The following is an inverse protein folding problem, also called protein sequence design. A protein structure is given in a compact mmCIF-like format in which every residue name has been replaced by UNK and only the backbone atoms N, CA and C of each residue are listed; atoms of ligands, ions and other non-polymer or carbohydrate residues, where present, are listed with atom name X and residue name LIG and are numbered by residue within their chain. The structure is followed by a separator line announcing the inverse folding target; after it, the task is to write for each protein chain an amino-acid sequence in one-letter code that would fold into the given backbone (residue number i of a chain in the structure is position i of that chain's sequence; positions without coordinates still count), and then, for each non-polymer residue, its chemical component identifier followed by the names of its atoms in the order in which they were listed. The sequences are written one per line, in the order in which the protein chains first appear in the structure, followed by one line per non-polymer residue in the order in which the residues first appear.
data_IF_625538003990
#
_entry.id   IF_625538003990
#
_cell.length_a   1.000
_cell.length_b   1.000
_cell.length_c   1.000
_cell.angle_alpha   90.00
_cell.angle_beta   90.00
_cell.angle_gamma   90.00
#
_symmetry.space_group_name_H-M   'P 1'
#
loop_
_entity.id
_entity.type
_entity.pdbx_description
1 polymer ?
#
# COMPACT_ATOMS: atom_id res chain seq x y z
N UNK A 1 1.49 -22.96 -10.75
CA UNK A 1 2.01 -21.69 -11.37
C UNK A 1 0.54 -20.86 -12.07
N UNK A 2 0.13 -19.21 -10.99
CA UNK A 2 -0.76 -18.82 -11.40
C UNK A 2 -0.07 -17.92 -12.87
N UNK A 3 -1.76 -18.28 -13.86
CA UNK A 3 -1.29 -17.31 -14.45
C UNK A 3 -1.13 -15.80 -14.34
N UNK A 4 -0.05 -14.82 -14.73
CA UNK A 4 0.02 -13.60 -14.46
C UNK A 4 0.63 -12.47 -15.02
N UNK A 5 0.01 -11.59 -15.51
CA UNK A 5 0.67 -10.41 -16.17
C UNK A 5 2.06 -10.10 -15.38
N UNK A 6 3.13 -9.98 -15.62
CA UNK A 6 4.27 -9.53 -14.95
C UNK A 6 3.89 -7.85 -14.52
N UNK A 7 4.13 -7.23 -13.40
CA UNK A 7 4.15 -6.21 -12.98
C UNK A 7 5.15 -5.21 -13.94
N UNK A 8 4.44 -3.95 -14.01
CA UNK A 8 5.16 -3.11 -15.03
C UNK A 8 4.99 -1.80 -14.73
N UNK A 9 6.32 -0.87 -15.03
CA UNK A 9 5.69 0.72 -15.07
C UNK A 9 5.59 1.34 -16.34
N UNK A 10 4.42 2.09 -16.21
CA UNK A 10 3.68 2.22 -17.50
C UNK A 10 4.26 3.77 -18.05
N UNK A 11 5.14 4.33 -17.56
CA UNK A 11 6.13 5.03 -17.94
C UNK A 11 7.36 4.96 -16.99
N UNK A 12 8.79 5.55 -17.73
CA UNK A 12 9.95 5.63 -16.99
C UNK A 12 10.06 6.41 -16.24
N UNK A 13 9.34 7.56 -15.93
CA UNK A 13 9.63 8.23 -14.98
C UNK A 13 8.04 8.16 -14.03
N UNK A 14 7.44 7.19 -14.11
CA UNK A 14 6.11 6.34 -12.74
C UNK A 14 6.95 6.43 -12.09
N UNK A 15 6.89 6.85 -10.13
CA UNK A 15 7.01 6.54 -8.88
C UNK A 15 6.81 4.68 -8.63
N UNK A 16 5.67 4.32 -9.06
CA UNK A 16 4.94 3.27 -9.01
C UNK A 16 5.00 2.22 -10.51
N UNK A 17 4.84 0.04 -9.75
CA UNK A 17 5.05 -0.48 -10.43
C UNK A 17 3.48 -1.38 -10.14
N UNK A 18 3.11 -0.92 -11.67
CA UNK A 18 1.49 -1.75 -11.27
C UNK A 18 1.78 -3.16 -11.25
N UNK A 19 0.66 -3.78 -10.72
CA UNK A 19 0.13 -5.20 -10.47
C UNK A 19 -1.34 -5.27 -10.87
N UNK A 20 -1.39 -6.98 -11.79
CA UNK A 20 -2.64 -7.31 -11.95
C UNK A 20 -2.86 -8.26 -11.23
N UNK A 21 -4.37 -8.11 -11.03
CA UNK A 21 -5.17 -9.71 -10.88
C UNK A 21 -4.89 -10.50 -11.64
N UNK A 22 -4.17 -11.41 -11.48
CA UNK A 22 -3.69 -13.14 -12.26
C UNK A 22 -5.03 -13.40 -13.16
N UNK A 23 -4.73 -13.87 -14.22
CA UNK A 23 -5.56 -14.26 -15.13
C UNK A 23 -6.01 -15.31 -14.79
N UNK A 24 -6.17 -16.38 -13.93
CA UNK A 24 -6.79 -17.37 -13.48
C UNK A 24 -7.82 -16.81 -12.35
N UNK A 25 -7.69 -15.95 -11.86
CA UNK A 25 -8.58 -15.45 -10.89
C UNK A 25 -9.94 -15.40 -10.63
N UNK A 26 -10.95 -16.03 -10.02
CA UNK A 26 -12.10 -16.11 -10.63
C UNK A 26 -12.94 -14.79 -10.01
N UNK A 27 -13.80 -14.07 -11.10
CA UNK A 27 -14.46 -13.10 -10.55
C UNK A 27 -15.20 -13.07 -9.50
N UNK A 28 -14.73 -12.12 -8.62
CA UNK A 28 -15.35 -11.75 -7.33
C UNK A 28 -15.87 -10.36 -6.82
N UNK A 29 -17.04 -10.83 -6.00
CA UNK A 29 -17.76 -9.64 -5.23
C UNK A 29 -17.13 -9.31 -4.03
N UNK A 30 -16.65 -7.98 -3.96
CA UNK A 30 -16.69 -7.20 -2.66
C UNK A 30 -17.62 -6.47 -2.13
N UNK A 31 -18.49 -6.58 -1.12
CA UNK A 31 -19.81 -6.03 -0.30
C UNK A 31 -18.86 -4.92 0.01
N UNK A 32 -19.95 -3.84 0.21
CA UNK A 32 -19.62 -2.58 0.91
C UNK A 32 -19.08 -2.66 2.17
N UNK A 33 -17.76 -2.26 2.79
CA UNK A 33 -17.22 -2.02 3.87
C UNK A 33 -16.39 -3.69 3.63
N UNK A 34 -16.73 -4.86 3.05
CA UNK A 34 -15.94 -5.96 3.05
C UNK A 34 -14.12 -5.21 2.50
N UNK A 35 -13.01 -6.82 2.58
CA UNK A 35 -11.96 -6.45 2.24
C UNK A 35 -11.93 -7.46 1.10
N UNK A 36 -10.84 -7.64 0.29
CA UNK A 36 -10.37 -8.75 -0.27
C UNK A 36 -9.06 -9.08 -0.17
N UNK A 37 -8.51 -10.22 -0.12
CA UNK A 37 -6.91 -10.76 -0.29
C UNK A 37 -6.90 -11.46 -1.55
N UNK A 38 -6.08 -11.19 -2.79
CA UNK A 38 -5.70 -11.86 -4.28
C UNK A 38 -4.25 -11.82 -3.88
N UNK A 39 -3.79 -13.48 -4.12
CA UNK A 39 -2.86 -13.84 -4.36
C UNK A 39 -1.75 -13.56 -5.37
N UNK A 40 -1.03 -12.47 -5.64
CA UNK A 40 -0.43 -11.75 -7.19
C UNK A 40 0.10 -13.12 -7.68
N UNK A 41 0.67 -13.84 -7.38
CA UNK A 41 1.33 -14.93 -7.93
C UNK A 41 2.83 -14.22 -8.51
N UNK A 42 2.74 -13.48 -7.58
CA UNK A 42 4.53 -12.90 -8.00
C UNK A 42 5.41 -12.50 -6.14
N UNK A 43 6.20 -13.06 -6.23
CA UNK A 43 7.51 -13.08 -5.41
C UNK A 43 8.80 -12.13 -5.96
N UNK A 44 9.37 -11.04 -4.76
CA UNK A 44 9.98 -9.77 -4.84
C UNK A 44 11.59 -10.31 -3.99
N UNK A 45 12.86 -9.92 -4.18
CA UNK A 45 13.58 -9.54 -3.87
C UNK A 45 14.00 -8.66 -3.49
N UNK A 46 13.66 -7.76 -2.27
CA UNK A 46 13.67 -6.47 -2.24
C UNK A 46 15.37 -6.22 -1.33
N UNK A 47 15.78 -5.51 -1.83
CA UNK A 47 17.06 -4.79 -1.21
C UNK A 47 17.08 -4.46 -0.01
N UNK A 48 18.23 -4.81 0.72
CA UNK A 48 17.96 -4.11 2.42
C UNK A 48 18.05 -2.64 2.04
N UNK A 49 17.30 -2.04 3.32
CA UNK A 49 17.33 -0.58 3.56
C UNK A 49 16.54 -0.01 2.33
N UNK A 50 15.61 -1.06 1.98
CA UNK A 50 14.04 -0.36 1.09
C UNK A 50 12.82 -1.29 1.52
N UNK A 51 11.74 -1.04 1.39
CA UNK A 51 10.84 -1.71 1.63
C UNK A 51 9.88 -1.56 0.37
N UNK A 52 8.96 -2.21 -0.46
CA UNK A 52 8.18 -2.77 -1.42
C UNK A 52 6.56 -2.31 -0.84
N UNK A 53 6.02 -0.80 -0.93
CA UNK A 53 4.73 -0.58 -0.30
C UNK A 53 4.12 -0.04 -1.26
N UNK A 54 2.47 -0.80 -1.37
CA UNK A 54 1.45 -0.83 -2.04
C UNK A 54 0.94 0.31 -1.41
N UNK A 55 0.35 1.31 -2.55
CA UNK A 55 -0.27 2.83 -2.84
C UNK A 55 -1.55 2.31 -3.67
N UNK A 56 -2.96 3.41 -3.52
CA UNK A 56 -3.87 3.54 -3.87
C UNK A 56 -3.53 3.67 -5.74
N UNK A 57 -3.93 3.75 -6.34
CA UNK A 57 -4.24 3.74 -7.90
C UNK A 57 -5.15 5.13 -8.04
N UNK A 58 -4.80 6.53 -8.43
CA UNK A 58 -5.77 7.17 -8.72
C UNK A 58 -6.93 6.99 -9.08
N UNK A 59 -6.67 6.59 -10.75
CA UNK A 59 -8.14 5.80 -11.05
C UNK A 59 -9.10 4.69 -10.95
N UNK A 60 -8.31 3.93 -9.82
CA UNK A 60 -8.84 2.66 -9.06
C UNK A 60 -10.17 3.35 -8.23
N UNK A 61 -9.12 4.22 -6.97
CA UNK A 61 -9.78 4.96 -5.81
C UNK A 61 -11.16 5.79 -6.66
N UNK A 62 -11.13 6.71 -7.73
CA UNK A 62 -11.66 7.52 -8.14
C UNK A 62 -13.28 7.18 -8.41
N UNK A 63 -12.74 5.81 -9.47
CA UNK A 63 -14.35 4.98 -10.39
C UNK A 63 -14.83 4.02 -9.54
N UNK A 64 -13.69 3.22 -8.27
CA UNK A 64 -14.44 1.92 -7.55
C UNK A 64 -14.34 2.30 -6.58
N UNK A 65 -13.67 3.56 -5.45
CA UNK A 65 -13.89 3.61 -4.59
C UNK A 65 -13.10 2.47 -3.47
N UNK A 66 -11.95 1.74 -4.29
CA UNK A 66 -11.57 0.97 -3.84
C UNK A 66 -10.12 1.17 -3.12
N UNK A 67 -9.75 1.06 -2.03
CA UNK A 67 -8.64 1.33 -1.36
C UNK A 67 -7.61 0.42 -0.89
N UNK A 68 -6.02 0.74 -0.67
CA UNK A 68 -5.34 -0.45 -0.24
C UNK A 68 -5.46 -1.02 0.59
N UNK A 69 -5.15 -2.12 1.55
CA UNK A 69 -5.64 -2.61 2.68
C UNK A 69 -4.16 -2.60 3.92
N UNK A 70 -3.89 -4.22 3.61
CA UNK A 70 -2.32 -4.24 4.24
C UNK A 70 -1.12 -3.46 3.14
N UNK A 71 -0.02 -2.77 3.34
CA UNK A 71 0.67 -2.43 2.30
C UNK A 71 2.05 -2.96 2.18
N UNK A 72 3.02 -3.30 3.07
CA UNK A 72 4.43 -2.93 3.28
C UNK A 72 5.02 -4.23 3.36
N UNK A 73 6.01 -4.40 1.93
CA UNK A 73 6.42 -5.82 1.77
C UNK A 73 8.27 -5.45 2.51
N UNK A 74 8.31 -6.06 3.31
CA UNK A 74 10.27 -5.76 4.11
C UNK A 74 10.91 -6.78 3.20
N UNK A 75 12.06 -5.87 2.98
CA UNK A 75 13.18 -6.90 2.69
C UNK A 75 12.99 -8.41 3.18
N UNK A 76 13.09 -8.92 3.77
CA UNK A 76 13.54 -10.26 4.24
C UNK A 76 12.10 -10.90 4.13
N UNK A 77 11.28 -10.48 3.58
CA UNK A 77 9.57 -11.16 3.05
C UNK A 77 10.10 -11.81 1.95
N UNK A 78 9.70 -13.35 2.15
CA UNK A 78 10.16 -14.24 0.86
C UNK A 78 9.13 -14.84 -0.10
N UNK A 79 7.87 -14.56 0.94
CA UNK A 79 6.44 -15.08 0.30
C UNK A 79 6.12 -14.53 -0.37
N UNK A 80 4.66 -15.31 -1.49
CA UNK A 80 3.83 -14.10 -2.12
C UNK A 80 3.56 -12.98 -2.17
N UNK A 81 3.55 -12.16 -2.52
CA UNK A 81 3.14 -10.65 -2.57
C UNK A 81 1.33 -11.02 -2.45
N UNK A 82 0.35 -10.26 -1.50
CA UNK A 82 -0.98 -10.00 -1.84
C UNK A 82 -1.14 -8.86 -2.50
N UNK A 83 -2.41 -8.59 -2.99
CA UNK A 83 -2.86 -7.21 -3.17
C UNK A 83 -4.45 -7.37 -2.10
N UNK A 84 -4.25 -6.61 -1.67
CA UNK A 84 -5.32 -6.01 -0.09
C UNK A 84 -6.16 -5.26 -0.45
N UNK A 85 -6.86 -5.05 -0.93
CA UNK A 85 -8.08 -3.86 -1.05
C UNK A 85 -9.53 -4.39 -0.07
N UNK A 86 -10.05 -2.87 0.33
CA UNK A 86 -10.54 -2.52 1.03
C UNK A 86 -11.79 -1.90 -0.16
N UNK A 87 -13.69 -2.08 -0.22
CA UNK A 87 -14.38 -1.48 -0.71
C UNK A 87 -15.00 -0.59 0.28
N UNK A 88 -14.79 1.13 0.25
CA UNK A 88 -15.01 2.01 0.98
C UNK A 88 -16.75 2.69 0.06
N UNK A 89 -16.76 1.98 -0.66
CA UNK A 89 -17.79 2.11 -1.54
C UNK A 89 -19.23 1.99 -0.99
N UNK A 90 -20.62 2.41 -1.19
CA UNK A 90 -21.68 2.14 -1.01
C UNK A 90 -22.29 0.69 -1.93
N UNK A 91 -21.95 0.63 -2.87
CA UNK A 91 -22.07 -0.69 -3.58
C UNK A 91 -21.48 -1.62 -3.58
N UNK A 92 -21.65 -2.95 -4.09
CA UNK A 92 -20.73 -3.90 -4.67
C UNK A 92 -20.08 -3.36 -5.78
N UNK A 93 -18.32 -4.01 -5.64
CA UNK A 93 -17.74 -3.97 -6.80
C UNK A 93 -17.07 -5.19 -7.13
N UNK A 94 -16.51 -5.29 -8.46
CA UNK A 94 -16.66 -6.95 -9.12
C UNK A 94 -14.84 -6.95 -9.21
N UNK A 95 -14.54 -7.96 -8.87
CA UNK A 95 -13.07 -7.96 -9.06
C UNK A 95 -13.17 -8.80 -9.99
N UNK A 96 -12.17 -8.38 -11.26
CA UNK A 96 -12.20 -9.30 -12.58
C UNK A 96 -10.84 -9.79 -12.70
N UNK A 97 -10.47 -11.04 -13.62
CA UNK A 97 -9.13 -11.10 -14.38
C UNK A 97 -8.36 -9.83 -14.79
N UNK A 98 -6.58 -10.05 -14.76
CA UNK A 98 -6.37 -9.10 -15.66
C UNK A 98 -6.24 -7.08 -15.20
N UNK A 99 -7.32 -7.19 -14.29
CA UNK A 99 -7.39 -5.71 -13.99
C UNK A 99 -6.02 -5.35 -12.99
N UNK A 100 -5.62 -4.35 -13.71
CA UNK A 100 -4.20 -3.70 -12.85
C UNK A 100 -5.08 -2.60 -12.25
N UNK A 101 -5.01 -2.98 -10.79
CA UNK A 101 -5.68 -2.74 -9.69
C UNK A 101 -4.64 -1.83 -8.20
N UNK A 102 -3.48 -2.22 -8.58
CA UNK A 102 -2.67 -1.60 -7.30
C UNK A 102 -1.53 -1.39 -7.69
N UNK A 103 -0.93 -0.26 -7.06
CA UNK A 103 0.84 -0.17 -7.53
C UNK A 103 1.25 0.17 -6.58
N UNK A 104 2.65 -0.68 -6.79
CA UNK A 104 3.55 -0.82 -5.52
C UNK A 104 4.61 0.09 -6.07
N UNK A 105 5.68 1.08 -4.67
CA UNK A 105 6.49 1.65 -5.18
C UNK A 105 7.58 1.30 -3.64
N UNK A 106 8.59 1.06 -4.71
CA UNK A 106 9.62 0.57 -3.91
C UNK A 106 10.67 1.66 -2.90
N UNK A 107 10.53 2.01 -2.04
CA UNK A 107 11.09 3.27 -0.92
C UNK A 107 11.93 2.89 0.11
N UNK A 108 12.90 3.56 0.22
CA UNK A 108 14.23 3.42 1.29
C UNK A 108 13.60 3.76 2.43
N UNK A 109 14.11 3.14 3.30
CA UNK A 109 13.43 2.71 4.78
C UNK A 109 14.84 2.93 5.83
N UNK A 110 14.61 3.57 6.72
CA UNK A 110 15.95 3.47 7.59
C UNK A 110 15.66 2.61 9.05
N UNK A 111 16.83 1.50 8.84
CA UNK A 111 16.09 0.80 10.10
C UNK A 111 17.24 1.46 11.79
N UNK A 112 16.41 1.94 11.96
CA UNK A 112 16.84 2.44 13.86
C UNK A 112 16.82 1.40 14.69
N UNK A 113 17.03 1.71 15.81
CA UNK A 113 17.37 1.60 17.16
C UNK A 113 15.91 1.78 18.11
N UNK A 114 15.59 0.76 18.76
CA UNK A 114 14.61 2.23 19.42
C UNK A 114 15.04 1.43 21.07
N UNK A 115 15.32 2.60 21.85
CA UNK A 115 15.79 2.44 22.67
C UNK A 115 14.86 3.05 23.75
N UNK A 116 14.60 2.52 25.26
CA UNK A 116 13.60 2.98 26.49
C UNK A 116 14.60 4.37 27.34
N UNK A 117 13.61 5.48 27.31
CA UNK A 117 14.32 6.66 27.59
C UNK A 117 13.30 7.34 28.78
N UNK A 118 13.69 8.16 29.69
CA UNK A 118 12.55 8.96 30.62
C UNK A 118 12.27 10.19 29.91
N UNK A 119 10.75 10.46 29.92
CA UNK A 119 10.36 11.23 29.47
C UNK A 119 11.09 12.76 29.22
N UNK A 120 11.39 13.01 30.18
CA UNK A 120 12.88 14.24 30.47
C UNK A 120 13.99 13.83 29.43
N UNK A 121 14.19 12.77 29.33
CA UNK A 121 15.61 12.47 28.20
C UNK A 121 15.11 12.58 26.55
N UNK A 122 13.65 12.50 26.23
CA UNK A 122 13.49 12.46 25.14
C UNK A 122 13.63 13.33 24.16
N UNK A 123 13.96 14.93 24.32
CA UNK A 123 13.56 15.54 23.71
C UNK A 123 14.76 16.92 24.07
N UNK A 124 15.75 17.10 23.30
CA UNK A 124 17.11 17.95 23.56
C UNK A 124 16.29 19.40 23.73
N UNK A 125 15.26 19.56 23.33
CA UNK A 125 14.74 21.30 23.21
C UNK A 125 13.03 21.24 23.17
N UNK A 126 12.72 21.84 23.54
CA UNK A 126 10.82 21.87 23.37
C UNK A 126 10.76 22.90 22.12
N UNK A 127 9.76 22.16 20.67
CA UNK A 127 9.42 22.50 19.64
C UNK A 127 8.86 23.68 19.69
N UNK A 128 8.13 24.12 18.39
CA UNK A 128 7.33 25.14 18.30
C UNK A 128 6.40 24.69 18.25
N UNK A 129 5.91 23.71 17.43
CA UNK A 129 4.69 22.92 17.83
C UNK A 129 4.48 22.08 18.60
N UNK A 130 5.63 21.74 20.06
CA UNK A 130 5.40 21.36 20.77
C UNK A 130 4.09 20.29 20.75
N UNK A 131 3.53 19.53 21.79
CA UNK A 131 1.93 18.15 21.68
C UNK A 131 1.40 18.98 20.40
N UNK A 132 0.96 20.08 19.45
CA UNK A 132 -0.06 20.51 18.57
C UNK A 132 0.02 19.39 17.32
N UNK A 133 -1.34 19.33 17.68
CA UNK A 133 -2.07 18.16 16.54
C UNK A 133 -3.05 18.14 16.33
N UNK A 134 -3.99 17.29 15.36
CA UNK A 134 -5.24 17.01 15.28
C UNK A 134 -5.90 18.44 14.64
N UNK A 135 -5.37 18.93 14.01
CA UNK A 135 -6.01 20.74 13.69
C UNK A 135 -5.36 21.49 14.71
N UNK A 136 -4.33 21.60 15.08
CA UNK A 136 -3.68 22.42 16.04
C UNK A 136 -3.70 24.10 14.90
N UNK A 137 -3.26 23.58 14.01
CA UNK A 137 -2.68 24.67 12.38
C UNK A 137 -3.82 25.00 12.02
N UNK A 138 -5.13 25.00 12.60
CA UNK A 138 -6.49 25.61 12.31
C UNK A 138 -7.08 24.45 10.71
N UNK A 139 -8.30 24.89 10.72
CA UNK A 139 -9.32 24.34 9.19
C UNK A 139 -9.20 25.06 8.32
N UNK A 140 -8.95 26.71 7.92
CA UNK A 140 -8.61 27.39 7.05
C UNK A 140 -8.21 28.05 7.45
N UNK A 141 -7.52 29.09 6.08
CA UNK A 141 -6.64 29.78 5.91
C UNK A 141 -7.33 31.60 6.48
#
# INVERSE_FOLDING_TARGET
VRKVIPPIRAHSLDAGIDFFVPSDFSITKVAPGNSIKIPSGIKANIPQGYALIAFNKSGVCTTLDIIAGACVIDSGYQGEIHIHLINVSSRDVFITPDMKIMQFILMPVSSVKTEECNIEDLYEQESERSTGGFGSTGWAA
#
